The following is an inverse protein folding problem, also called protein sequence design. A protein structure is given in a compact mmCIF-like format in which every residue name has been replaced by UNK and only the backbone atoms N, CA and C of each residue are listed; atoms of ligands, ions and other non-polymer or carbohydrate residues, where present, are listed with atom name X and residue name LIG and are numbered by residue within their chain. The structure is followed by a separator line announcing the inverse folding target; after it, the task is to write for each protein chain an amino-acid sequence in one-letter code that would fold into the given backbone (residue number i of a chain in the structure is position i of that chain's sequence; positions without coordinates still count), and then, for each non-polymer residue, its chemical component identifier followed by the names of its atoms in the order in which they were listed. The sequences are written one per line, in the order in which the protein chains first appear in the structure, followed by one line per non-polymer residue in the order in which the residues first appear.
data_IF_246503230795
#
_entry.id   IF_246503230795
#
_cell.length_a   1.000
_cell.length_b   1.000
_cell.length_c   1.000
_cell.angle_alpha   90.00
_cell.angle_beta   90.00
_cell.angle_gamma   90.00
#
_symmetry.space_group_name_H-M   'P 1'
#
loop_
_entity.id
_entity.type
_entity.pdbx_description
1 polymer ?
#
# COMPACT_ATOMS: atom_id res chain seq x y z
N UNK A 1 9.77 -30.56 -1.06
CA UNK A 1 8.36 -30.00 -0.45
C UNK A 1 7.80 -29.18 -1.51
N UNK A 2 6.51 -29.19 -1.83
CA UNK A 2 5.83 -28.53 -2.90
C UNK A 2 6.19 -27.10 -2.88
N UNK A 3 6.53 -26.78 -4.17
CA UNK A 3 6.63 -25.18 -4.94
C UNK A 3 5.05 -24.44 -4.53
N UNK A 4 3.92 -24.95 -4.02
CA UNK A 4 3.11 -24.30 -3.63
C UNK A 4 3.45 -23.77 -1.88
N UNK A 5 4.13 -24.72 -1.58
CA UNK A 5 3.86 -24.33 0.09
C UNK A 5 5.60 -23.18 -0.18
N UNK A 6 6.73 -23.17 -0.88
CA UNK A 6 7.64 -22.21 -0.85
C UNK A 6 7.32 -20.88 -1.46
N UNK A 7 6.23 -20.89 -2.25
CA UNK A 7 5.48 -19.57 -2.93
C UNK A 7 4.44 -18.99 -1.66
N UNK A 8 3.92 -19.98 -0.49
CA UNK A 8 3.23 -19.59 0.51
C UNK A 8 3.92 -18.51 1.67
N UNK A 9 5.37 -19.47 1.81
CA UNK A 9 5.90 -18.89 3.17
C UNK A 9 7.10 -17.45 2.26
N UNK A 10 7.38 -17.56 1.01
CA UNK A 10 7.67 -16.25 0.57
C UNK A 10 6.91 -15.25 0.73
N UNK A 11 5.52 -15.36 0.21
CA UNK A 11 4.33 -15.11 0.43
C UNK A 11 4.09 -14.17 1.73
N UNK A 12 3.98 -15.04 2.94
CA UNK A 12 3.81 -14.50 4.33
C UNK A 12 4.65 -14.08 4.83
N UNK A 13 6.12 -14.13 4.21
CA UNK A 13 7.30 -13.35 5.02
C UNK A 13 7.18 -11.95 4.42
N UNK A 14 6.10 -11.12 3.29
CA UNK A 14 6.09 -10.39 2.97
C UNK A 14 4.89 -9.74 3.23
N UNK A 15 3.95 -10.56 3.51
CA UNK A 15 2.43 -9.98 3.66
C UNK A 15 2.19 -8.57 4.64
N UNK A 16 2.60 -8.80 5.87
CA UNK A 16 3.07 -7.58 6.66
C UNK A 16 3.41 -6.26 6.05
N UNK A 17 4.32 -6.26 4.76
CA UNK A 17 4.91 -5.01 4.67
C UNK A 17 3.73 -4.58 3.09
N UNK A 18 3.04 -5.74 2.61
CA UNK A 18 2.14 -5.53 1.81
C UNK A 18 0.81 -4.96 2.59
N UNK A 19 0.51 -5.62 3.60
CA UNK A 19 -0.81 -4.61 4.09
C UNK A 19 -0.42 -3.26 4.83
N UNK A 20 0.98 -2.76 4.84
CA UNK A 20 1.09 -1.85 5.30
C UNK A 20 1.13 -0.38 4.24
N UNK A 21 1.62 -0.94 3.02
CA UNK A 21 1.85 -0.55 2.00
C UNK A 21 0.04 -0.09 1.52
N UNK A 22 -0.51 -1.35 1.83
CA UNK A 22 -1.92 -1.33 0.63
C UNK A 22 -2.83 -0.26 1.98
N UNK A 23 -2.63 -0.12 3.14
CA UNK A 23 -3.16 0.27 4.21
C UNK A 23 -3.30 2.23 4.19
N UNK A 24 -2.01 2.67 3.70
CA UNK A 24 -1.68 3.77 3.71
C UNK A 24 -1.98 4.58 1.99
N UNK A 25 -2.01 3.54 1.43
CA UNK A 25 -2.85 3.56 0.46
C UNK A 25 -4.20 4.52 0.20
N UNK A 26 -4.89 3.18 0.75
CA UNK A 26 -6.28 2.94 0.57
C UNK A 26 -7.61 3.56 2.03
N UNK A 27 -6.47 3.69 3.11
CA UNK A 27 -6.92 3.96 4.50
C UNK A 27 -7.85 3.12 5.10
N UNK A 28 -7.89 2.12 4.31
CA UNK A 28 -9.07 1.27 5.19
C UNK A 28 -8.18 -0.73 5.23
N UNK A 29 -8.44 -0.93 6.45
CA UNK A 29 -7.95 -2.10 6.85
C UNK A 29 -8.29 -3.46 5.87
N UNK A 30 -9.48 -3.34 5.95
CA UNK A 30 -10.65 -4.28 4.93
C UNK A 30 -10.02 -4.26 3.10
N UNK A 31 -10.18 -2.73 3.18
CA UNK A 31 -9.89 -2.29 1.74
C UNK A 31 -7.83 -3.50 1.23
N UNK A 32 -6.81 -3.01 2.31
CA UNK A 32 -5.82 -3.42 2.63
C UNK A 32 -5.51 -5.12 2.33
N UNK A 33 -6.71 -5.69 2.95
CA UNK A 33 -6.62 -6.96 3.05
C UNK A 33 -7.12 -7.95 2.08
N UNK A 34 -8.10 -6.56 1.17
CA UNK A 34 -8.25 -7.38 -0.17
C UNK A 34 -7.32 -7.15 -1.35
N UNK A 35 -6.25 -6.11 -1.22
CA UNK A 35 -5.75 -5.63 -2.37
C UNK A 35 -4.09 -6.54 -1.78
N UNK A 36 -4.12 -7.56 -0.82
CA UNK A 36 -2.99 -8.40 -0.56
C UNK A 36 -3.62 -9.69 -0.43
N UNK A 37 -4.56 -9.85 -1.04
CA UNK A 37 -5.37 -11.14 -1.66
C UNK A 37 -5.77 -11.24 -2.79
N UNK A 38 -5.89 -10.21 -3.58
CA UNK A 38 -5.31 -10.26 -4.96
C UNK A 38 -4.47 -10.13 -5.50
N UNK A 39 -3.15 -9.72 -4.92
CA UNK A 39 -1.82 -10.00 -5.29
C UNK A 39 -1.44 -11.15 -4.73
N UNK A 40 -2.07 -12.22 -3.95
CA UNK A 40 -1.60 -13.66 -3.61
C UNK A 40 -2.71 -14.26 -4.79
N UNK A 41 -3.68 -13.92 -5.45
CA UNK A 41 -4.27 -15.03 -6.45
C UNK A 41 -3.60 -14.61 -7.75
N UNK A 42 -2.81 -13.59 -8.20
CA UNK A 42 -1.84 -12.96 -9.16
C UNK A 42 -0.68 -13.96 -8.94
N UNK A 43 0.07 -13.94 -8.11
CA UNK A 43 1.19 -14.64 -7.78
C UNK A 43 1.09 -16.28 -8.17
N UNK A 44 -0.45 -16.49 -7.59
CA UNK A 44 -0.45 -18.20 -7.47
C UNK A 44 -0.49 -18.57 -9.02
N UNK A 45 -1.22 -17.88 -10.04
CA UNK A 45 -1.38 -17.68 -11.35
C UNK A 45 -0.19 -17.28 -12.23
N UNK A 46 0.65 -16.94 -11.56
CA UNK A 46 2.03 -16.80 -12.31
C UNK A 46 2.97 -17.82 -12.50
N UNK A 47 4.08 -17.77 -13.15
CA UNK A 47 5.40 -18.73 -13.48
C UNK A 47 6.10 -18.03 -11.75
N UNK A 48 6.22 -18.61 -11.04
CA UNK A 48 6.89 -17.27 -9.72
C UNK A 48 8.23 -18.10 -9.91
N UNK A 49 8.75 -18.99 -10.58
CA UNK A 49 9.82 -19.48 -10.14
C UNK A 49 10.76 -18.42 -11.25
N UNK A 50 10.21 -17.61 -12.18
CA UNK A 50 10.90 -16.45 -13.28
C UNK A 50 10.79 -15.40 -11.88
N UNK A 51 10.22 -15.36 -10.68
CA UNK A 51 10.53 -14.43 -10.38
C UNK A 51 11.94 -13.60 -9.43
N UNK A 52 12.98 -13.12 -9.75
CA UNK A 52 14.10 -12.93 -8.83
C UNK A 52 14.19 -12.33 -7.92
N UNK A 53 13.48 -11.45 -8.01
CA UNK A 53 12.85 -10.33 -6.57
C UNK A 53 11.66 -10.52 -6.53
N UNK A 54 11.01 -11.50 -5.31
CA UNK A 54 9.56 -11.71 -4.93
C UNK A 54 8.66 -10.88 -4.22
N UNK A 55 9.65 -9.67 -2.98
CA UNK A 55 9.40 -8.35 -2.77
C UNK A 55 9.12 -7.48 -3.90
N UNK A 56 9.94 -7.18 -4.70
CA UNK A 56 9.87 -6.00 -5.34
C UNK A 56 8.54 -6.32 -6.18
N UNK A 57 8.05 -7.67 -7.01
CA UNK A 57 6.87 -7.78 -7.56
C UNK A 57 5.79 -7.91 -7.02
N UNK A 58 6.01 -8.72 -5.40
CA UNK A 58 4.67 -8.32 -4.70
C UNK A 58 4.05 -6.53 -4.57
N UNK A 59 5.28 -5.57 -4.26
CA UNK A 59 4.88 -4.30 -3.98
C UNK A 59 4.75 -3.62 -5.48
N UNK A 60 5.10 -4.33 -6.20
CA UNK A 60 4.22 -3.47 -7.78
C UNK A 60 3.46 -3.93 -7.98
N UNK A 61 2.59 -4.99 -7.42
CA UNK A 61 1.28 -5.81 -7.79
C UNK A 61 0.29 -4.99 -6.96
N UNK A 62 0.62 -4.86 -5.80
CA UNK A 62 -0.18 -4.16 -4.33
C UNK A 62 -0.49 -2.57 -4.90
N UNK A 63 0.48 -2.13 -5.35
CA UNK A 63 0.50 -1.03 -5.74
C UNK A 63 -0.43 -0.49 -7.22
N UNK A 64 0.00 -1.50 -7.87
CA UNK A 64 -1.19 -1.18 -9.20
C UNK A 64 -2.85 -1.65 -8.73
N UNK A 65 -3.01 -3.06 -7.98
CA UNK A 65 -4.31 -2.98 -7.26
C UNK A 65 -4.93 -1.96 -6.50
N UNK A 66 -3.83 -1.21 -5.84
CA UNK A 66 -4.21 0.16 -5.11
C UNK A 66 -4.70 0.85 -5.66
N UNK A 67 -3.74 1.29 -6.59
CA UNK A 67 -4.24 2.44 -7.62
C UNK A 67 -5.14 2.34 -8.39
N UNK A 68 -5.59 1.36 -9.00
CA UNK A 68 -6.87 0.59 -10.09
C UNK A 68 -7.78 0.86 -8.53
N UNK A 69 -8.13 0.73 -7.37
CA UNK A 69 -9.18 0.69 -6.58
C UNK A 69 -9.33 2.53 -6.36
N UNK A 70 -8.53 3.10 -5.66
CA UNK A 70 -8.25 4.63 -6.25
C UNK A 70 -9.28 5.01 -7.18
N UNK A 71 -8.57 4.73 -8.55
CA UNK A 71 -9.09 4.99 -9.63
C UNK A 71 -10.66 4.86 -10.06
N UNK A 72 -10.99 3.89 -9.40
CA UNK A 72 -12.41 3.30 -9.59
C UNK A 72 -13.41 3.73 -8.37
N UNK A 73 -12.69 4.42 -7.13
CA UNK A 73 -13.73 5.08 -6.43
C UNK A 73 -13.63 6.90 -7.07
N UNK A 74 -12.94 7.41 -7.56
CA UNK A 74 -12.78 8.42 -8.03
C UNK A 74 -13.97 8.65 -9.54
N UNK A 75 -14.07 7.58 -10.35
CA UNK A 75 -14.70 7.25 -11.41
C UNK A 75 -16.51 6.93 -11.15
N UNK A 76 -16.59 6.61 -9.68
CA UNK A 76 -18.13 6.02 -9.18
C UNK A 76 -18.28 7.00 -8.48
N UNK A 77 -17.42 8.50 -8.16
CA UNK A 77 -18.06 9.40 -7.52
C UNK A 77 -18.50 8.68 -6.06
N UNK A 78 -17.78 7.82 -5.39
CA UNK A 78 -18.49 7.04 -3.94
C UNK A 78 -17.86 8.26 -3.03
N UNK A 79 -18.77 9.46 -2.85
CA UNK A 79 -18.58 10.35 -1.65
C UNK A 79 -18.91 9.40 -0.31
N UNK A 80 -17.68 9.68 0.66
CA UNK A 80 -18.81 8.94 1.75
C UNK A 80 -19.91 9.47 2.50
N UNK A 81 -20.68 8.66 2.75
CA UNK A 81 -21.72 9.07 3.45
C UNK A 81 -20.88 9.61 4.73
N UNK A 82 -20.62 11.10 5.17
CA UNK A 82 -20.19 11.65 6.32
C UNK A 82 -18.25 11.94 6.14
N UNK A 83 -17.83 12.23 7.06
CA UNK A 83 -16.28 11.87 7.37
C UNK A 83 -15.54 11.06 7.54
N UNK A 84 -15.41 10.53 5.96
CA UNK A 84 -14.43 9.51 6.54
C UNK A 84 -12.88 9.04 6.81
N UNK A 85 -13.13 8.63 8.17
CA UNK A 85 -12.08 8.67 8.74
C UNK A 85 -11.25 7.08 8.82
N UNK A 86 -9.64 7.57 8.11
CA UNK A 86 -8.97 6.09 8.26
C UNK A 86 -9.39 5.30 9.27
N UNK A 87 -9.35 3.84 9.28
CA UNK A 87 -9.32 2.67 10.42
C UNK A 87 -8.42 2.72 11.60
N UNK A 88 -8.64 3.16 12.42
CA UNK A 88 -7.57 3.44 13.40
C UNK A 88 -7.15 1.39 13.64
N UNK A 89 -5.35 1.79 13.86
CA UNK A 89 -5.02 0.95 14.15
C UNK A 89 -4.41 0.40 15.72
N UNK A 90 -5.73 -0.07 15.92
CA UNK A 90 -5.79 -0.40 17.41
C UNK A 90 -3.98 -1.75 17.69
N UNK A 91 -3.35 -1.33 18.66
CA UNK A 91 -2.72 -2.58 18.79
C UNK A 91 -3.00 -2.75 20.22
N UNK A 92 -3.23 -4.17 20.04
CA UNK A 92 -3.59 -5.07 21.18
C UNK A 92 -2.56 -5.09 22.48
N UNK A 93 -3.99 -4.50 23.77
CA UNK A 93 -2.94 -4.35 25.24
C UNK A 93 -2.77 -5.67 25.22
N UNK A 94 -0.94 -5.84 25.01
CA UNK A 94 -0.45 -6.60 26.07
C UNK A 94 1.32 -5.75 26.15
N UNK A 95 1.27 -5.19 27.81
CA UNK A 95 3.36 -5.28 27.86
C UNK A 95 3.14 -3.72 28.08
N UNK A 96 3.98 -3.35 29.27
CA UNK A 96 3.75 -1.81 29.91
C UNK A 96 4.30 -0.53 29.25
N UNK A 97 3.59 0.26 29.04
CA UNK A 97 3.97 1.86 28.60
C UNK A 97 5.01 2.54 27.30
N UNK A 98 3.88 2.98 26.53
CA UNK A 98 4.45 3.53 25.82
C UNK A 98 3.13 5.45 25.51
N UNK A 99 2.15 5.46 26.47
CA UNK A 99 0.92 5.56 25.88
C UNK A 99 0.84 7.05 24.99
N UNK A 100 1.07 8.66 25.26
CA UNK A 100 1.40 9.11 24.82
C UNK A 100 2.24 9.10 23.35
N UNK A 101 3.64 8.32 23.08
CA UNK A 101 3.93 7.96 22.13
C UNK A 101 3.61 7.35 21.12
N UNK A 102 2.46 6.38 21.68
CA UNK A 102 1.35 5.67 20.79
C UNK A 102 0.70 6.00 20.27
N UNK A 103 -0.18 6.84 21.32
CA UNK A 103 -0.91 8.18 20.91
C UNK A 103 -0.81 8.93 20.03
N UNK A 104 0.50 9.55 19.84
CA UNK A 104 1.07 10.88 19.61
C UNK A 104 1.78 9.64 17.86
N UNK A 105 2.08 8.78 17.56
CA UNK A 105 2.02 7.90 16.77
C UNK A 105 1.08 7.41 15.76
N UNK A 106 -0.10 7.02 16.60
CA UNK A 106 -1.44 6.67 16.00
C UNK A 106 -2.63 8.25 15.70
N UNK A 107 -2.22 9.41 16.33
CA UNK A 107 -2.66 10.58 15.96
C UNK A 107 -2.46 10.92 14.49
N UNK A 108 -1.13 10.98 14.62
CA UNK A 108 0.04 11.36 13.23
C UNK A 108 -0.38 10.53 12.17
N UNK A 109 -0.76 9.21 12.48
CA UNK A 109 -0.59 7.85 11.75
C UNK A 109 -1.98 8.24 11.03
N UNK A 110 -3.12 8.49 11.80
CA UNK A 110 -4.41 9.30 10.98
C UNK A 110 -4.42 10.62 10.12
N UNK A 111 -3.58 11.29 10.83
CA UNK A 111 -3.72 12.66 10.22
C UNK A 111 -2.93 12.53 8.82
N UNK A 112 -1.99 11.86 9.01
CA UNK A 112 -1.32 11.38 7.52
C UNK A 112 -2.15 10.84 6.55
N UNK A 113 -3.16 9.67 7.11
CA UNK A 113 -3.92 9.12 6.24
C UNK A 113 -4.82 9.95 5.43
N UNK A 114 -5.48 11.31 6.17
CA UNK A 114 -6.58 11.95 6.01
C UNK A 114 -5.65 13.01 5.02
N UNK A 115 -4.82 13.33 5.19
CA UNK A 115 -3.68 14.03 4.12
C UNK A 115 -3.47 13.51 2.92
N UNK A 116 -3.37 12.38 2.83
CA UNK A 116 -2.93 11.11 1.57
C UNK A 116 -4.01 11.11 1.00
N UNK A 117 -5.50 11.15 1.61
CA UNK A 117 -6.91 11.01 1.58
C UNK A 117 -7.05 12.28 0.26
N UNK A 118 -6.54 13.45 0.17
CA UNK A 118 -6.54 14.93 -0.47
C UNK A 118 -5.70 14.41 -1.93
N UNK A 119 -4.73 13.63 -2.01
CA UNK A 119 -3.82 13.44 -3.35
C UNK A 119 -4.61 12.82 -4.33
N UNK A 120 -4.20 12.84 -5.52
CA UNK A 120 -4.91 12.57 -6.91
C UNK A 120 -4.34 10.64 -7.05
N UNK A 121 -4.73 10.07 -7.39
CA UNK A 121 -3.99 8.13 -7.33
C UNK A 121 -2.79 8.36 -7.44
N UNK A 122 -2.45 8.90 -8.35
CA UNK A 122 -0.70 8.92 -9.11
C UNK A 122 0.56 9.58 -8.03
N UNK A 123 -0.14 10.30 -7.12
CA UNK A 123 0.47 11.18 -6.43
C UNK A 123 0.81 10.72 -4.87
N UNK A 124 -0.32 10.26 -4.49
CA UNK A 124 -0.15 9.05 -3.53
C UNK A 124 0.30 8.10 -3.54
N UNK A 125 0.13 7.36 -4.87
CA UNK A 125 1.01 6.41 -4.88
C UNK A 125 2.48 6.48 -4.80
N UNK A 126 3.38 7.60 -5.64
CA UNK A 126 4.53 8.19 -6.27
C UNK A 126 4.62 8.11 -4.72
N UNK A 127 4.52 9.54 -4.05
CA UNK A 127 4.15 9.58 -2.34
C UNK A 127 4.60 8.19 -1.64
N UNK A 128 3.48 7.12 -1.37
CA UNK A 128 3.70 6.66 -0.54
C UNK A 128 4.69 5.68 -0.65
N UNK A 129 4.87 5.15 -2.08
CA UNK A 129 6.04 4.02 -1.96
C UNK A 129 7.59 4.67 -2.24
N UNK A 130 7.97 5.95 -2.47
CA UNK A 130 9.08 6.67 -2.49
C UNK A 130 9.26 6.84 -0.96
N UNK A 131 8.45 7.71 -0.57
CA UNK A 131 8.87 8.64 0.92
C UNK A 131 8.09 7.47 2.15
N UNK A 132 7.32 7.05 2.19
CA UNK A 132 7.35 5.91 3.41
C UNK A 132 8.09 4.72 3.37
N UNK A 133 7.81 4.11 2.31
CA UNK A 133 8.14 2.73 1.80
C UNK A 133 10.25 2.67 0.86
N UNK A 134 10.48 3.76 0.56
CA UNK A 134 11.53 3.68 -0.08
C UNK A 134 11.98 3.01 -1.15
N UNK A 135 11.34 2.99 -1.74
CA UNK A 135 11.20 2.39 -3.31
C UNK A 135 11.66 3.56 -4.58
N UNK A 136 12.45 2.68 -5.07
CA UNK A 136 13.29 4.01 -5.99
C UNK A 136 12.23 4.16 -7.56
N UNK A 137 12.48 5.19 -7.95
CA UNK A 137 11.72 6.16 -8.72
C UNK A 137 11.39 5.34 -10.24
N UNK A 138 12.33 4.08 -10.23
CA UNK A 138 13.13 3.22 -11.81
C UNK A 138 11.41 2.52 -11.49
N UNK A 139 11.19 1.90 -10.49
CA UNK A 139 10.44 0.86 -10.01
C UNK A 139 9.21 1.59 -9.69
N UNK A 140 8.97 2.49 -9.47
CA UNK A 140 7.38 3.33 -9.35
C UNK A 140 7.09 3.29 -11.02
N UNK A 141 7.57 4.08 -11.75
CA UNK A 141 7.71 4.46 -12.99
C UNK A 141 6.50 3.47 -14.13
N UNK A 142 6.93 2.39 -14.08
CA UNK A 142 6.13 1.34 -14.44
C UNK A 142 4.66 1.04 -14.17
N UNK A 143 4.86 1.28 -12.61
CA UNK A 143 3.16 1.24 -11.90
C UNK A 143 2.29 2.21 -12.30
N UNK A 144 2.52 3.87 -12.65
CA UNK A 144 1.66 5.14 -13.25
C UNK A 144 1.85 5.20 -14.51
N UNK A 145 3.04 4.35 -15.51
CA UNK A 145 2.97 4.22 -16.52
C UNK A 145 3.52 5.88 -17.06
N UNK A 146 4.00 5.91 -16.52
CA UNK A 146 5.24 7.27 -16.78
C UNK A 146 7.00 7.01 -16.92
N UNK A 147 7.48 7.58 -17.17
CA UNK A 147 9.02 7.65 -16.71
C UNK A 147 9.35 8.25 -15.33
N UNK A 148 10.73 7.60 -14.95
CA UNK A 148 11.06 7.66 -13.49
C UNK A 148 11.11 9.35 -13.21
N UNK A 149 11.42 10.33 -14.04
CA UNK A 149 11.41 11.83 -13.76
C UNK A 149 10.18 12.04 -13.67
N UNK A 150 8.95 11.66 -14.21
CA UNK A 150 7.47 11.94 -13.91
C UNK A 150 7.06 11.47 -12.86
N UNK A 151 7.37 10.30 -12.32
CA UNK A 151 7.58 9.67 -10.98
C UNK A 151 7.75 10.40 -9.61
N UNK A 152 9.21 11.02 -10.11
CA UNK A 152 9.28 11.62 -9.17
C UNK A 152 8.75 12.90 -8.93
N UNK A 153 8.50 13.97 -9.98
CA UNK A 153 7.28 14.79 -10.37
C UNK A 153 6.00 14.65 -9.54
N UNK A 154 5.60 13.28 -9.58
CA UNK A 154 4.41 13.07 -8.69
C UNK A 154 4.61 13.42 -7.57
N UNK A 155 5.74 12.82 -6.88
CA UNK A 155 6.15 12.43 -5.74
C UNK A 155 6.27 14.32 -5.02
N UNK A 156 6.99 14.81 -5.47
CA UNK A 156 6.99 15.90 -4.82
C UNK A 156 5.82 17.06 -4.98
N UNK A 157 4.69 16.56 -5.89
CA UNK A 157 3.44 17.45 -5.87
C UNK A 157 2.63 17.11 -4.78
N UNK A 158 2.85 15.75 -4.05
CA UNK A 158 2.32 15.23 -2.75
C UNK A 158 2.99 15.80 -1.43
N UNK A 159 4.20 16.39 -1.87
CA UNK A 159 4.65 17.14 -1.02
C UNK A 159 4.50 18.15 -0.22
#
# INVERSE_FOLDING_TARGET
MSENHLLSEGFEAHRGHLRAVAYRMLGSLSEAEDAVQEAWLRLSRSDAAAVENLGGWLTTVVGRVCLDMLRSRTARREEPLGVRLPDPVISGETGPGPEDQALLADSVGLALLVVLETLAPAERLAFVLHDLFAVPFDEIAPIVDRTPAAARQLASRAR
#
